data_IF_990454749152
#
_entry.id   IF_990454749152
#
_cell.length_a   1.000
_cell.length_b   1.000
_cell.length_c   1.000
_cell.angle_alpha   90.00
_cell.angle_beta   90.00
_cell.angle_gamma   90.00
#
_symmetry.space_group_name_H-M   'P 1'
#
loop_
_entity.id
_entity.type
_entity.pdbx_description
1 polymer ?
#
# COMPACT_ATOMS: atom_id res chain seq x y z
N UNK A 1 26.65 -4.64 -7.39
CA UNK A 1 25.70 -5.59 -6.85
C UNK A 1 24.56 -4.40 -6.36
N UNK A 2 24.16 -4.05 -4.99
CA UNK A 2 23.19 -2.86 -4.28
C UNK A 2 22.91 -1.92 -5.03
N UNK A 3 23.79 -0.95 -6.48
CA UNK A 3 23.42 -0.31 -7.18
C UNK A 3 22.25 -1.19 -8.14
N UNK A 4 22.78 -1.58 -9.12
CA UNK A 4 21.70 -2.60 -10.03
C UNK A 4 20.42 -3.06 -9.06
N UNK A 5 19.78 -3.64 -7.86
CA UNK A 5 19.06 -3.68 -7.40
C UNK A 5 17.85 -2.38 -7.26
N UNK A 6 18.44 -1.52 -6.97
CA UNK A 6 17.68 0.02 -7.14
C UNK A 6 17.55 0.52 -8.59
N UNK A 7 18.23 0.48 -9.55
CA UNK A 7 18.34 1.23 -10.89
C UNK A 7 17.05 0.89 -11.22
N UNK A 8 16.43 -0.35 -11.40
CA UNK A 8 15.12 -0.56 -11.41
C UNK A 8 13.77 0.26 -10.87
N UNK A 9 13.76 0.44 -9.58
CA UNK A 9 12.89 0.83 -8.62
C UNK A 9 13.10 2.80 -8.69
N UNK A 10 14.65 2.66 -9.42
CA UNK A 10 15.15 4.61 -9.51
C UNK A 10 13.81 4.76 -10.93
N UNK A 11 14.19 4.32 -12.05
CA UNK A 11 13.96 4.73 -12.97
C UNK A 11 11.98 4.87 -12.95
N UNK A 12 11.70 3.78 -12.30
CA UNK A 12 10.19 3.46 -12.03
C UNK A 12 10.20 4.93 -11.78
N UNK A 13 10.47 5.49 -10.40
CA UNK A 13 10.24 6.66 -9.46
C UNK A 13 10.26 8.16 -10.27
N UNK A 14 11.40 8.03 -11.39
CA UNK A 14 11.55 9.16 -12.11
C UNK A 14 10.58 9.03 -13.22
N UNK A 15 9.97 7.73 -13.69
CA UNK A 15 8.98 8.53 -15.17
C UNK A 15 7.53 8.65 -14.05
N UNK A 16 7.60 8.00 -13.00
CA UNK A 16 6.27 8.36 -12.37
C UNK A 16 6.25 10.07 -11.66
N UNK A 17 7.42 10.31 -11.49
CA UNK A 17 7.51 12.12 -10.96
C UNK A 17 7.75 12.43 -12.11
N UNK A 18 7.96 12.16 -13.44
CA UNK A 18 7.89 12.85 -14.29
C UNK A 18 6.18 13.04 -14.58
N UNK A 19 5.56 11.90 -14.94
CA UNK A 19 4.08 11.85 -15.20
C UNK A 19 3.63 13.54 -14.25
N UNK A 20 3.74 13.63 -13.03
CA UNK A 20 3.17 14.16 -12.64
C UNK A 20 3.32 15.51 -12.60
N UNK A 21 4.57 15.96 -13.21
CA UNK A 21 4.93 16.85 -13.78
C UNK A 21 3.78 17.85 -15.14
N UNK A 22 3.79 16.69 -15.99
CA UNK A 22 2.70 16.61 -17.00
C UNK A 22 1.54 16.65 -16.32
N UNK A 23 1.09 16.35 -15.45
CA UNK A 23 -0.61 16.21 -15.20
C UNK A 23 -0.80 17.73 -14.21
N UNK A 24 0.49 18.29 -13.62
CA UNK A 24 0.27 19.48 -13.23
C UNK A 24 0.53 20.47 -14.19
N UNK A 25 1.41 20.60 -15.08
CA UNK A 25 1.35 21.24 -16.06
C UNK A 25 0.30 21.27 -16.52
N UNK A 26 -0.38 20.25 -17.06
CA UNK A 26 -1.58 20.61 -17.91
C UNK A 26 -2.89 20.41 -17.40
N UNK A 27 -2.81 20.68 -16.12
CA UNK A 27 -3.83 21.43 -15.18
C UNK A 27 -4.80 19.88 -14.82
N UNK A 28 -4.29 19.09 -15.56
CA UNK A 28 -5.67 17.90 -15.28
C UNK A 28 -5.53 17.34 -13.72
N UNK A 29 -4.24 17.71 -12.85
CA UNK A 29 -4.42 17.39 -11.54
C UNK A 29 -5.56 18.54 -10.45
N UNK A 30 -6.02 19.63 -11.23
CA UNK A 30 -6.76 20.47 -10.56
C UNK A 30 -8.60 20.08 -10.79
N UNK A 31 -8.14 19.74 -12.26
CA UNK A 31 -9.92 18.53 -12.74
C UNK A 31 -9.77 17.86 -11.65
N UNK A 32 -9.17 16.81 -11.45
CA UNK A 32 -9.05 15.64 -10.42
C UNK A 32 -9.20 16.28 -8.94
N UNK A 33 -8.68 16.94 -8.57
CA UNK A 33 -9.43 17.46 -7.63
C UNK A 33 -10.38 18.21 -7.34
N UNK A 34 -11.04 18.66 -8.42
CA UNK A 34 -12.40 19.28 -8.24
C UNK A 34 -13.77 18.35 -8.28
N UNK A 35 -12.94 16.89 -8.79
CA UNK A 35 -14.48 16.12 -8.79
C UNK A 35 -14.33 15.21 -7.60
N UNK A 36 -12.89 15.07 -7.39
CA UNK A 36 -12.64 14.08 -5.74
C UNK A 36 -13.17 14.94 -4.87
N UNK A 37 -12.86 16.11 -4.46
CA UNK A 37 -13.42 17.13 -3.97
C UNK A 37 -14.88 16.90 -3.64
N UNK A 38 -15.77 17.05 -4.50
CA UNK A 38 -17.08 16.95 -5.11
C UNK A 38 -17.50 15.46 -4.74
N UNK A 39 -16.67 13.93 -4.85
CA UNK A 39 -17.27 12.99 -4.68
C UNK A 39 -17.17 12.11 -3.41
N UNK A 40 -16.07 13.27 -2.70
CA UNK A 40 -15.42 13.03 -1.09
C UNK A 40 -16.47 14.38 -0.26
N UNK A 41 -17.33 14.63 -0.54
CA UNK A 41 -18.50 15.37 -0.07
C UNK A 41 -19.37 14.38 0.76
N UNK A 42 -19.27 13.23 0.26
CA UNK A 42 -19.83 12.06 1.07
C UNK A 42 -18.87 10.75 1.97
N UNK A 43 -17.74 11.27 1.26
CA UNK A 43 -16.93 9.73 1.49
C UNK A 43 -15.33 10.98 2.27
N UNK A 44 -15.45 10.47 3.66
CA UNK A 44 -14.65 10.81 4.37
C UNK A 44 -13.33 10.61 4.46
N UNK A 45 -12.50 10.82 5.18
CA UNK A 45 -10.45 10.96 4.89
C UNK A 45 -10.50 9.42 5.62
N UNK A 46 -11.12 8.86 6.43
CA UNK A 46 -11.15 7.31 6.82
C UNK A 46 -11.76 6.43 5.91
N UNK A 47 -12.83 6.29 5.22
CA UNK A 47 -13.00 5.88 4.05
C UNK A 47 -11.85 5.82 2.67
N UNK A 48 -11.45 6.76 2.91
CA UNK A 48 -10.33 6.69 1.53
C UNK A 48 -8.71 6.05 2.25
N UNK A 49 -8.64 5.73 3.62
CA UNK A 49 -7.19 5.33 4.01
C UNK A 49 -7.53 4.04 3.82
N UNK A 50 -9.36 4.05 4.22
CA UNK A 50 -9.44 2.19 4.04
C UNK A 50 -9.38 1.26 2.66
N UNK A 51 -10.25 2.20 1.84
CA UNK A 51 -9.59 1.68 0.55
C UNK A 51 -8.45 1.36 0.19
N UNK A 52 -7.04 2.36 0.22
CA UNK A 52 -5.84 2.27 -0.40
C UNK A 52 -5.38 0.91 0.88
N UNK A 53 -5.48 0.89 2.13
CA UNK A 53 -5.37 -0.33 2.73
C UNK A 53 -6.00 -1.71 1.87
N UNK A 54 -7.52 -2.02 1.77
CA UNK A 54 -7.65 -3.09 1.30
C UNK A 54 -7.17 -2.92 -0.65
N UNK A 55 -7.07 -1.73 -1.10
CA UNK A 55 -6.11 -2.52 -2.38
C UNK A 55 -4.86 -2.94 -2.42
N UNK A 56 -4.12 -2.46 -1.44
CA UNK A 56 -2.96 -3.15 -0.91
C UNK A 56 -2.78 -3.87 -0.60
N UNK A 57 -3.86 -4.50 0.41
CA UNK A 57 -3.95 -5.84 0.55
C UNK A 57 -4.19 -6.90 -0.39
N UNK A 58 -5.00 -6.50 -1.36
CA UNK A 58 -5.20 -7.22 -2.57
C UNK A 58 -4.26 -7.47 -3.57
N UNK A 59 -3.69 -6.15 -3.59
CA UNK A 59 -2.44 -6.26 -4.52
C UNK A 59 -0.96 -7.53 -4.32
N UNK A 60 -0.70 -7.17 -2.48
CA UNK A 60 -0.47 -8.11 -2.14
C UNK A 60 0.02 -9.51 -2.02
N UNK A 61 -1.31 -10.14 -2.61
CA UNK A 61 -1.72 -11.83 -2.96
C UNK A 61 -0.98 -11.81 -4.29
N UNK A 62 -0.64 -10.78 -5.11
CA UNK A 62 -0.31 -11.11 -6.52
C UNK A 62 0.89 -10.41 -6.22
N UNK A 63 1.62 -9.49 -6.05
CA UNK A 63 2.96 -8.87 -6.08
C UNK A 63 3.58 -9.05 -4.61
N UNK A 64 4.35 -9.87 -4.32
CA UNK A 64 4.62 -10.04 -3.21
C UNK A 64 5.91 -9.84 -2.41
N UNK A 65 6.51 -8.72 -3.57
CA UNK A 65 7.96 -7.88 -3.55
C UNK A 65 7.48 -6.70 -2.62
N UNK A 66 7.48 -6.46 -1.41
CA UNK A 66 7.43 -5.55 -1.09
C UNK A 66 7.98 -3.79 -1.79
N UNK A 67 9.12 -4.24 -1.63
CA UNK A 67 10.11 -3.13 -2.51
C UNK A 67 10.10 -2.76 -4.29
N UNK A 68 9.33 -4.41 -5.28
CA UNK A 68 8.94 -3.54 -6.13
C UNK A 68 7.50 -2.95 -6.03
N UNK A 69 6.74 -3.42 -5.29
CA UNK A 69 5.32 -2.87 -5.49
C UNK A 69 5.22 -1.50 -4.97
N UNK A 70 6.59 -1.07 -3.77
CA UNK A 70 6.38 -0.14 -3.33
C UNK A 70 6.52 0.82 -4.28
N UNK A 71 7.97 0.98 -4.78
CA UNK A 71 8.22 1.63 -6.12
C UNK A 71 7.58 1.53 -7.21
N UNK A 72 6.19 1.01 -7.75
CA UNK A 72 5.15 1.17 -8.38
C UNK A 72 4.06 1.88 -8.09
N UNK A 73 3.59 1.83 -6.53
CA UNK A 73 2.46 1.99 -6.34
C UNK A 73 2.78 3.38 -5.63
N UNK A 74 3.84 3.78 -4.68
CA UNK A 74 4.24 4.40 -3.98
C UNK A 74 3.85 6.21 -4.56
N UNK A 75 4.56 6.21 -5.52
CA UNK A 75 4.31 7.30 -6.24
C UNK A 75 2.63 7.84 -6.63
N UNK A 76 1.90 7.03 -6.57
CA UNK A 76 0.69 7.15 -7.61
C UNK A 76 -0.19 7.46 -6.48
N UNK A 77 0.15 6.79 -5.49
CA UNK A 77 -0.61 6.74 -4.14
C UNK A 77 -0.16 8.38 -3.30
N UNK A 78 1.12 8.21 -3.42
CA UNK A 78 1.77 10.04 -2.47
C UNK A 78 0.90 11.13 -2.96
N UNK A 79 0.32 10.77 -4.73
CA UNK A 79 -0.27 12.21 -5.28
C UNK A 79 -1.36 11.91 -4.83
N UNK A 80 -2.07 10.63 -4.81
CA UNK A 80 -3.34 10.71 -4.55
C UNK A 80 -3.80 11.01 -3.09
N UNK A 81 -2.61 10.96 -1.81
CA UNK A 81 -2.92 11.43 -1.19
C UNK A 81 -3.21 13.22 -0.60
N UNK A 82 -1.62 13.07 -1.00
CA UNK A 82 -1.70 15.06 -1.19
C UNK A 82 -2.94 15.92 -2.10
N UNK A 83 -3.65 15.18 -3.38
CA UNK A 83 -5.24 15.03 -3.97
C UNK A 83 -6.08 15.67 -2.72
N UNK A 84 -6.20 13.86 -1.95
CA UNK A 84 -7.63 13.80 -0.52
C UNK A 84 -7.44 14.86 0.27
N UNK A 85 -6.14 15.22 0.77
CA UNK A 85 -5.89 15.70 1.75
C UNK A 85 -5.73 14.41 3.51
N UNK A 86 -5.17 14.02 2.30
CA UNK A 86 -4.43 12.12 3.53
C UNK A 86 -3.10 12.90 3.57
N UNK A 87 -2.19 12.83 4.59
CA UNK A 87 -0.87 12.58 5.11
C UNK A 87 0.18 11.70 4.03
N UNK A 88 1.01 11.90 3.67
CA UNK A 88 1.95 10.85 2.65
C UNK A 88 2.28 9.58 4.45
N UNK A 89 2.25 10.19 5.22
CA UNK A 89 2.46 9.22 6.08
C UNK A 89 1.37 8.16 6.39
N UNK A 90 0.37 8.66 6.47
CA UNK A 90 -0.69 7.88 6.35
C UNK A 90 -1.25 6.52 5.71
N UNK A 91 -0.56 7.62 4.00
CA UNK A 91 -0.13 6.41 2.68
C UNK A 91 0.60 5.35 3.23
N UNK A 92 1.97 5.53 3.47
CA UNK A 92 3.08 4.78 4.03
C UNK A 92 2.42 3.77 4.89
N UNK A 93 2.06 4.06 6.13
CA UNK A 93 1.22 3.14 6.83
C UNK A 93 0.16 2.45 6.27
N UNK A 94 -0.84 2.56 5.74
CA UNK A 94 -1.45 1.93 4.83
C UNK A 94 -1.12 0.92 3.91
N UNK A 95 -0.15 1.26 3.49
CA UNK A 95 1.08 0.49 2.42
C UNK A 95 1.34 -0.68 3.07
N UNK A 96 2.22 -0.38 4.34
CA UNK A 96 3.01 -0.92 5.16
C UNK A 96 2.22 -1.99 5.84
N UNK A 97 1.08 -1.55 6.40
CA UNK A 97 -0.13 -2.51 7.32
C UNK A 97 -0.69 -3.79 6.29
N UNK A 98 -0.77 -2.92 4.82
CA UNK A 98 -1.72 -4.15 3.58
C UNK A 98 -0.23 -5.09 3.44
N UNK A 99 0.90 -4.56 3.20
CA UNK A 99 1.81 -5.45 2.43
C UNK A 99 2.20 -6.26 3.79
N UNK A 100 2.68 -5.85 4.88
CA UNK A 100 3.14 -7.03 5.84
C UNK A 100 2.49 -8.15 6.45
N UNK A 101 0.79 -7.90 6.71
CA UNK A 101 -0.03 -9.39 7.07
C UNK A 101 -0.10 -10.66 6.03
N UNK A 102 -0.51 -10.25 5.00
CA UNK A 102 -0.79 -10.49 3.91
C UNK A 102 0.28 -11.78 2.84
N UNK A 103 1.54 -11.32 3.63
CA UNK A 103 2.86 -12.10 2.94
C UNK A 103 2.90 -13.39 3.57
N UNK A 104 2.10 -13.92 4.96
CA UNK A 104 1.70 -15.07 5.73
C UNK A 104 1.28 -16.21 4.89
N UNK A 105 0.72 -15.40 4.25
CA UNK A 105 -0.63 -16.92 2.94
C UNK A 105 -0.18 -16.33 1.46
N UNK A 106 0.92 -15.35 0.92
CA UNK A 106 0.94 -15.24 -0.64
C UNK A 106 1.87 -16.49 -1.00
N UNK A 107 1.50 -17.48 -1.50
CA UNK A 107 1.80 -18.41 -2.34
C UNK A 107 2.59 -18.03 -3.36
N UNK A 108 3.21 -16.95 -3.58
CA UNK A 108 4.23 -16.88 -4.42
C UNK A 108 5.64 -16.20 -3.85
N UNK A 109 5.57 -15.98 -2.27
CA UNK A 109 6.63 -15.74 -1.29
C UNK A 109 7.21 -16.52 -1.21
N UNK A 110 8.47 -16.57 -1.64
CA UNK A 110 9.72 -17.76 -1.78
C UNK A 110 10.17 -17.87 -0.27
N UNK A 111 9.92 -17.02 0.79
CA UNK A 111 10.40 -17.34 2.32
C UNK A 111 9.37 -18.07 2.75
N UNK A 112 8.08 -17.98 2.60
CA UNK A 112 7.03 -18.48 2.91
C UNK A 112 7.01 -20.00 2.72
N UNK A 113 7.04 -20.42 1.33
CA UNK A 113 7.57 -21.76 1.12
C UNK A 113 8.66 -22.43 1.10
N UNK A 114 9.95 -21.86 1.09
CA UNK A 114 11.14 -22.50 1.90
C UNK A 114 10.96 -22.69 3.32
N UNK A 115 10.81 -22.49 4.39
CA UNK A 115 10.10 -22.06 5.58
C UNK A 115 9.18 -23.48 5.69
N UNK A 116 8.06 -23.64 4.69
CA UNK A 116 7.32 -24.33 5.12
C UNK A 116 7.48 -25.85 4.70
N UNK A 117 8.56 -25.35 3.79
CA UNK A 117 9.40 -26.85 2.81
C UNK A 117 10.29 -27.26 4.29
N UNK A 118 11.04 -26.44 4.75
CA UNK A 118 11.95 -27.25 6.00
C UNK A 118 11.16 -27.24 6.79
N UNK A 119 10.09 -26.68 7.72
CA UNK A 119 9.11 -27.60 8.37
C UNK A 119 7.67 -28.66 8.01
N UNK A 120 8.08 -28.70 6.97
CA UNK A 120 7.10 -30.03 6.43
C UNK A 120 5.84 -30.26 6.52
N UNK A 121 5.46 -28.84 6.69
CA UNK A 121 4.29 -27.91 6.72
C UNK A 121 3.66 -28.05 5.65
N UNK A 122 2.14 -28.72 4.95
CA UNK A 122 1.53 -28.59 4.05
C UNK A 122 1.27 -26.84 3.68
N UNK A 123 1.16 -26.43 3.03
CA UNK A 123 0.83 -25.03 2.65
C UNK A 123 -0.58 -25.03 2.93
N UNK A 124 -1.72 -26.18 2.69
CA UNK A 124 -3.10 -25.38 2.90
C UNK A 124 -3.54 -26.06 4.54
N UNK A 125 -2.78 -26.44 4.78
CA UNK A 125 -3.26 -26.68 6.50
C UNK A 125 -2.20 -25.02 6.97
N UNK A 126 -1.52 -24.83 6.72
CA UNK A 126 -0.32 -23.78 7.18
C UNK A 126 -1.62 -22.12 6.86
N UNK A 127 -1.88 -22.47 5.80
CA UNK A 127 -3.04 -21.35 5.24
C UNK A 127 -5.02 -20.71 6.49
N UNK A 128 -5.08 -22.62 6.79
CA UNK A 128 -6.19 -23.01 7.03
C UNK A 128 -5.90 -22.43 8.67
N UNK A 129 -4.72 -22.55 9.37
CA UNK A 129 -4.14 -22.28 10.24
C UNK A 129 -4.09 -20.61 11.14
N UNK A 130 -3.23 -19.74 9.70
CA UNK A 130 -2.87 -18.48 10.19
C UNK A 130 -4.28 -17.55 9.83
N UNK A 131 -4.96 -18.20 8.73
CA UNK A 131 -6.16 -17.14 8.34
C UNK A 131 -6.97 -16.45 9.46
N UNK A 132 -7.74 -17.40 10.49
CA UNK A 132 -7.93 -16.63 11.84
C UNK A 132 -6.98 -15.30 12.28
N UNK A 133 -5.63 -15.56 12.90
CA UNK A 133 -4.59 -14.98 13.29
C UNK A 133 -4.71 -13.23 12.37
N UNK A 134 -4.89 -14.35 11.16
CA UNK A 134 -4.36 -12.98 10.07
C UNK A 134 -5.74 -11.76 10.07
N UNK A 135 -7.06 -12.31 9.53
CA UNK A 135 -7.88 -11.69 9.76
C UNK A 135 -7.83 -10.45 11.16
N UNK A 136 -7.72 -11.20 12.32
CA UNK A 136 -7.31 -10.12 13.80
C UNK A 136 -6.19 -9.28 13.36
N UNK A 137 -5.28 -9.36 12.04
CA UNK A 137 -4.14 -8.55 12.27
C UNK A 137 -4.67 -7.32 11.11
N UNK A 138 -5.21 -7.97 10.04
CA UNK A 138 -6.09 -7.11 8.92
C UNK A 138 -7.46 -5.86 10.06
N UNK A 139 -7.75 -6.16 10.61
CA UNK A 139 -8.98 -5.75 11.68
C UNK A 139 -8.40 -4.38 12.43
N UNK A 140 -7.01 -5.31 12.86
CA UNK A 140 -6.64 -4.35 13.81
C UNK A 140 -5.55 -3.52 13.12
N UNK A 141 -4.98 -3.67 12.36
CA UNK A 141 -4.12 -2.75 11.03
C UNK A 141 -4.77 -1.41 10.55
N UNK A 142 -6.16 -2.23 10.19
CA UNK A 142 -7.27 -1.11 9.83
C UNK A 142 -7.72 -0.28 10.85
N UNK A 143 -8.10 -0.83 12.43
CA UNK A 143 -8.20 0.37 13.35
C UNK A 143 -6.95 1.09 13.70
N UNK A 144 -5.98 0.93 13.62
CA UNK A 144 -4.32 1.24 13.76
C UNK A 144 -4.32 2.86 12.62
N UNK A 145 -4.91 2.31 11.51
CA UNK A 145 -5.13 4.12 10.53
C UNK A 145 -6.38 4.44 10.62
N UNK A 146 -7.28 4.64 12.26
CA UNK A 146 -7.98 5.78 12.54
C UNK A 146 -6.79 6.88 12.64
N UNK A 147 -5.96 6.38 13.51
CA UNK A 147 -5.41 7.87 14.40
C UNK A 147 -4.70 8.62 13.27
N UNK A 148 -4.27 7.78 12.37
CA UNK A 148 -3.10 8.55 10.97
C UNK A 148 -3.73 9.66 10.58
N UNK A 149 -5.24 9.58 10.38
CA UNK A 149 -6.25 10.18 9.99
C UNK A 149 -6.89 11.50 10.71
N UNK A 150 -6.78 11.09 11.88
CA UNK A 150 -8.09 11.65 12.78
C UNK A 150 -7.27 12.17 14.09
N UNK A 151 -5.83 11.95 14.08
CA UNK A 151 -4.61 12.61 15.31
C UNK A 151 -3.77 13.51 14.09
N UNK A 152 -3.36 14.71 14.66
CA UNK A 152 -2.50 15.26 13.95
C UNK A 152 -1.12 14.75 14.28
N UNK A 153 -0.76 13.56 13.78
CA UNK A 153 0.62 12.69 14.37
C UNK A 153 1.84 13.73 13.78
N UNK A 154 2.81 13.80 15.14
CA UNK A 154 3.98 14.67 14.85
C UNK A 154 4.24 13.28 13.64
N UNK A 155 5.24 13.80 12.99
CA UNK A 155 6.27 13.51 11.42
C UNK A 155 6.63 14.71 10.74
N UNK A 156 7.95 14.11 9.94
CA UNK A 156 8.35 15.18 9.24
C UNK A 156 7.70 15.32 7.83
#
# INVERSE_FOLDING_TARGET
EGMRDILSAAVVVGLAGGILVILEDGRVIDSLLYQVARSMQDFGKIASVSMMYLIQTLINIVIPSGSAKAALTMPIMSQFSDLIGLSRQATVMAFQLGDGFTNMITPTSPVLIGVLGVARIPYERWVKWVVPFMVILIITGWFLLIPTVTMDLNGF
#
